data_IF_497064565519
#
_entry.id   IF_497064565519
#
_cell.length_a   1.000
_cell.length_b   1.000
_cell.length_c   1.000
_cell.angle_alpha   90.00
_cell.angle_beta   90.00
_cell.angle_gamma   90.00
#
_symmetry.space_group_name_H-M   'P 1'
#
loop_
_entity.id
_entity.type
_entity.pdbx_description
1 polymer ?
#
# COMPACT_ATOMS: atom_id res chain seq x y z
N UNK A 1 -9.33 -12.66 5.42
CA UNK A 1 -9.24 -11.80 4.17
C UNK A 1 -7.83 -12.22 3.25
N UNK A 2 -7.22 -13.45 3.72
CA UNK A 2 -5.91 -14.22 3.04
C UNK A 2 -6.22 -15.53 2.72
N UNK A 3 -7.36 -16.10 2.78
CA UNK A 3 -7.47 -17.80 2.60
C UNK A 3 -7.40 -18.11 1.37
N UNK A 4 -8.11 -17.14 0.36
CA UNK A 4 -8.21 -17.82 -0.73
C UNK A 4 -7.05 -17.45 -2.16
N UNK A 5 -6.23 -16.86 -1.59
CA UNK A 5 -4.63 -15.59 -2.35
C UNK A 5 -3.49 -16.33 -2.13
N UNK A 6 -2.65 -15.40 -2.60
CA UNK A 6 -1.03 -15.42 -1.99
C UNK A 6 -0.42 -14.48 -2.66
N UNK A 7 1.02 -14.38 -1.99
CA UNK A 7 1.64 -13.24 -2.52
C UNK A 7 2.07 -13.49 -3.93
N UNK A 8 2.69 -14.49 -4.52
CA UNK A 8 2.36 -14.55 -5.91
C UNK A 8 1.74 -13.76 -6.99
N UNK A 9 0.32 -14.25 -6.57
CA UNK A 9 -0.84 -13.19 -7.38
C UNK A 9 -0.45 -12.15 -7.08
N UNK A 10 -0.51 -11.62 -5.83
CA UNK A 10 0.01 -10.38 -5.37
C UNK A 10 1.02 -9.18 -6.31
N UNK A 11 2.31 -10.02 -6.84
CA UNK A 11 2.85 -9.63 -7.54
C UNK A 11 2.34 -9.45 -8.54
N UNK A 12 1.10 -10.19 -9.11
CA UNK A 12 1.08 -9.76 -10.36
C UNK A 12 -0.26 -8.67 -10.59
N UNK A 13 -0.51 -8.37 -9.52
CA UNK A 13 -1.40 -7.27 -9.18
C UNK A 13 -1.01 -6.07 -8.67
N UNK A 14 0.38 -6.33 -8.13
CA UNK A 14 1.55 -4.90 -7.63
C UNK A 14 1.90 -4.39 -9.18
N UNK A 15 1.43 -5.09 -10.31
CA UNK A 15 2.38 -4.01 -12.25
C UNK A 15 1.71 -3.33 -12.31
N UNK A 16 -0.33 -2.90 -11.14
CA UNK A 16 -1.00 -2.08 -11.59
C UNK A 16 -0.31 -0.43 -10.79
N UNK A 17 0.45 -1.05 -9.66
CA UNK A 17 1.28 0.05 -8.81
C UNK A 17 2.54 0.10 -9.32
N UNK A 18 3.25 -0.60 -10.08
CA UNK A 18 4.37 -0.37 -10.62
C UNK A 18 4.86 0.82 -11.19
N UNK A 19 4.12 1.44 -12.00
CA UNK A 19 4.34 2.67 -12.53
C UNK A 19 4.53 3.76 -11.85
N UNK A 20 3.80 3.93 -10.88
CA UNK A 20 4.01 5.23 -9.43
C UNK A 20 4.80 4.58 -8.22
N UNK A 21 4.83 3.29 -7.83
CA UNK A 21 5.75 2.88 -6.97
C UNK A 21 6.76 2.08 -6.96
N UNK A 22 8.20 2.01 -6.27
CA UNK A 22 8.85 0.91 -6.44
C UNK A 22 8.63 0.28 -4.83
N UNK A 23 8.97 -1.31 -4.58
CA UNK A 23 8.61 -1.95 -3.53
C UNK A 23 9.93 -2.42 -3.23
N UNK A 24 10.95 -2.34 -3.46
CA UNK A 24 12.62 -3.09 -3.69
C UNK A 24 13.07 -2.93 -2.45
N UNK A 25 13.38 -3.36 -1.88
CA UNK A 25 14.52 -2.33 -0.90
C UNK A 25 15.49 -1.47 -0.92
N UNK A 26 15.27 -0.61 -0.62
CA UNK A 26 16.36 0.66 -1.09
C UNK A 26 15.87 1.05 -2.38
N UNK A 27 14.77 0.93 -2.28
CA UNK A 27 13.72 1.83 -3.70
C UNK A 27 13.66 3.11 -3.89
N UNK A 28 13.74 3.73 -5.11
CA UNK A 28 13.64 5.43 -4.74
C UNK A 28 12.16 5.30 -4.88
N UNK A 29 11.82 6.41 -4.12
CA UNK A 29 10.23 7.42 -4.62
C UNK A 29 9.80 7.39 -6.08
N UNK A 30 8.89 7.70 -6.56
CA UNK A 30 8.73 8.17 -7.79
C UNK A 30 7.25 8.69 -7.48
N UNK A 31 6.67 8.79 -9.04
CA UNK A 31 5.58 9.62 -8.55
C UNK A 31 4.36 9.20 -7.22
N UNK A 32 4.38 7.72 -6.78
CA UNK A 32 4.05 7.58 -5.51
C UNK A 32 5.37 7.26 -4.10
N UNK A 33 5.08 7.29 -3.45
CA UNK A 33 6.01 6.68 -2.09
C UNK A 33 6.72 5.53 -2.57
N UNK A 34 8.25 5.16 -2.06
CA UNK A 34 8.26 3.78 -1.93
C UNK A 34 7.98 2.85 -0.76
N UNK A 35 7.35 2.14 -1.36
CA UNK A 35 7.10 0.65 -0.65
C UNK A 35 7.36 -0.34 0.02
N UNK A 36 8.64 -0.34 -0.01
CA UNK A 36 9.23 -1.06 1.19
C UNK A 36 8.63 -1.09 2.66
N UNK A 37 8.50 -2.32 3.34
CA UNK A 37 7.86 -2.09 4.72
C UNK A 37 6.59 -0.68 5.07
N UNK A 38 5.89 -1.02 4.00
CA UNK A 38 4.53 -0.01 4.01
C UNK A 38 3.72 -0.56 5.04
N UNK A 39 3.50 -1.83 4.96
CA UNK A 39 2.80 -2.33 6.34
C UNK A 39 3.36 -2.07 7.29
N UNK A 40 2.72 -1.63 8.17
CA UNK A 40 3.31 -1.44 9.98
C UNK A 40 3.57 0.29 10.04
N UNK A 41 3.88 0.42 8.47
CA UNK A 41 4.31 2.24 8.89
C UNK A 41 3.29 3.02 9.05
N UNK A 42 3.64 4.58 9.96
CA UNK A 42 2.84 5.38 9.76
C UNK A 42 2.58 5.94 8.26
N UNK A 43 1.10 6.02 8.03
CA UNK A 43 0.92 6.59 7.06
C UNK A 43 1.46 8.51 6.56
N UNK A 44 2.26 8.75 5.08
CA UNK A 44 2.61 9.80 5.46
C UNK A 44 4.07 10.19 6.15
N UNK A 45 4.66 8.92 6.56
CA UNK A 45 5.92 9.48 7.33
C UNK A 45 7.31 9.34 6.40
N UNK A 46 7.23 8.98 5.44
CA UNK A 46 8.90 8.87 4.99
C UNK A 46 8.99 10.53 4.83
N UNK A 47 10.10 10.81 5.24
CA UNK A 47 11.03 12.08 5.43
C UNK A 47 11.06 12.93 3.96
N UNK A 48 11.65 11.83 2.70
CA UNK A 48 11.62 12.22 1.40
C UNK A 48 11.23 12.00 0.59
N UNK A 49 9.67 12.16 1.09
CA UNK A 49 8.59 12.34 0.09
C UNK A 49 7.61 13.50 0.31
N UNK A 50 6.70 14.00 -0.37
CA UNK A 50 6.15 15.21 -0.21
C UNK A 50 4.74 14.67 -0.67
N UNK A 51 4.19 14.69 0.22
CA UNK A 51 2.69 13.75 0.45
C UNK A 51 2.15 14.91 0.29
N UNK A 52 0.74 14.94 -0.07
CA UNK A 52 -0.77 15.21 0.13
C UNK A 52 -0.73 15.69 1.72
N UNK A 53 -1.80 17.19 2.25
CA UNK A 53 -1.64 17.48 3.17
C UNK A 53 -2.41 16.10 4.11
N UNK A 54 -3.97 16.13 3.51
CA UNK A 54 -4.32 14.63 3.89
C UNK A 54 -3.59 13.80 4.43
N UNK A 55 -2.68 12.84 3.45
CA UNK A 55 -2.12 12.14 3.89
C UNK A 55 -0.66 12.33 4.55
N UNK A 56 -0.30 13.49 5.08
CA UNK A 56 0.63 13.74 5.92
C UNK A 56 0.29 13.92 7.53
N UNK A 57 -1.47 14.05 7.09
CA UNK A 57 -2.48 14.38 8.56
C UNK A 57 -2.79 13.39 9.25
N UNK A 58 -2.83 12.50 8.25
CA UNK A 58 -3.43 10.58 8.85
C UNK A 58 -2.89 10.02 9.86
N UNK A 59 -2.31 10.00 10.27
CA UNK A 59 -1.30 9.41 11.62
C UNK A 59 -1.87 8.38 11.81
N UNK A 60 -2.28 7.82 10.68
CA UNK A 60 -2.38 5.90 11.21
C UNK A 60 -1.39 5.33 10.61
N UNK A 61 -1.59 4.62 11.52
CA UNK A 61 -0.39 3.20 10.74
C UNK A 61 -1.06 2.28 9.72
N UNK A 62 -0.06 1.47 8.66
CA UNK A 62 -0.93 0.76 7.40
C UNK A 62 -0.63 -0.07 8.03
N UNK A 63 -1.98 -0.92 8.89
CA UNK A 63 -2.45 -2.38 9.26
C UNK A 63 -3.15 -2.51 8.12
N UNK A 64 -3.38 -4.28 7.80
CA UNK A 64 -3.94 -4.83 6.69
C UNK A 64 -5.88 -4.20 6.41
N UNK A 65 -6.08 -3.70 8.02
CA UNK A 65 -7.96 -3.41 7.41
C UNK A 65 -7.60 -1.84 6.98
N UNK A 66 -6.52 -0.63 7.16
CA UNK A 66 -6.22 0.27 6.63
C UNK A 66 -5.87 0.21 5.40
N UNK A 67 -5.18 -0.56 5.09
CA UNK A 67 -4.69 -0.99 3.48
C UNK A 67 -5.60 -1.41 2.90
N UNK A 68 -6.47 -2.68 3.44
CA UNK A 68 -7.55 -2.93 2.29
C UNK A 68 -8.59 -1.74 1.84
N UNK A 69 -8.79 -0.82 2.92
CA UNK A 69 -9.64 -0.21 2.73
C UNK A 69 -9.18 1.24 1.52
N UNK A 70 -7.99 1.31 2.14
CA UNK A 70 -7.58 2.19 0.96
C UNK A 70 -7.31 2.45 -0.25
N UNK A 71 -7.31 0.74 -0.67
CA UNK A 71 -7.16 0.21 -1.72
C UNK A 71 -8.30 0.20 -2.40
N UNK A 72 -9.36 -0.20 -2.11
CA UNK A 72 -10.69 -0.28 -2.50
C UNK A 72 -10.68 0.96 -3.30
N UNK A 73 -10.77 2.16 -2.37
CA UNK A 73 -11.06 3.32 -3.34
C UNK A 73 -10.10 4.40 -2.32
N UNK A 74 -9.18 4.97 -2.72
CA UNK A 74 -8.08 5.54 -2.25
C UNK A 74 -8.50 7.10 -1.79
N UNK A 75 -9.47 7.51 -2.83
CA UNK A 75 -9.98 9.11 -2.36
C UNK A 75 -10.83 9.15 -1.32
N UNK A 76 -11.68 7.69 -1.48
CA UNK A 76 -12.72 8.13 -0.42
C UNK A 76 -12.35 7.36 1.11
N UNK A 77 -11.28 6.85 1.35
CA UNK A 77 -10.53 6.22 2.25
C UNK A 77 -9.87 7.74 2.79
N UNK A 78 -8.46 8.17 2.03
CA UNK A 78 -8.20 9.40 2.65
C UNK A 78 -8.58 10.51 1.49
N UNK A 79 -9.65 11.47 1.61
CA UNK A 79 -10.13 12.31 0.41
C UNK A 79 -9.22 13.53 1.21
N UNK A 80 -8.59 13.91 -0.21
CA UNK A 80 -7.29 15.00 -0.70
C UNK A 80 -5.95 13.96 -1.05
N UNK A 81 -6.17 12.59 -1.10
CA UNK A 81 -4.95 11.90 -1.34
C UNK A 81 -4.50 12.48 -2.52
N UNK A 82 -3.00 12.38 -2.62
CA UNK A 82 -2.52 13.11 -4.99
C UNK A 82 -2.96 11.32 -5.36
N UNK A 83 -3.16 10.24 -4.88
CA UNK A 83 -2.67 8.64 -5.90
C UNK A 83 -3.90 9.11 -6.69
N UNK A 84 -3.84 9.03 -7.56
CA UNK A 84 -4.78 9.17 -8.81
C UNK A 84 -5.81 8.00 -8.55
N UNK A 85 -5.18 6.79 -8.24
CA UNK A 85 -5.75 5.66 -8.92
C UNK A 85 -7.35 5.36 -8.36
N UNK A 86 -7.88 4.78 -9.10
CA UNK A 86 -9.24 4.62 -8.45
C UNK A 86 -9.67 3.50 -7.66
N UNK A 87 -8.68 2.57 -7.73
CA UNK A 87 -8.92 1.55 -6.72
C UNK A 87 -9.24 0.09 -7.30
N UNK A 88 -8.80 -1.09 -6.55
CA UNK A 88 -8.95 -2.57 -6.62
C UNK A 88 -10.43 -2.77 -6.18
N UNK A 89 -11.48 -2.80 -7.11
CA UNK A 89 -12.51 -3.34 -6.78
C UNK A 89 -12.67 -4.45 -5.94
N UNK A 90 -11.81 -5.89 -6.28
CA UNK A 90 -12.24 -7.11 -5.97
C UNK A 90 -11.70 -7.21 -4.80
N UNK A 91 -11.90 -8.18 -3.55
CA UNK A 91 -11.38 -8.20 -2.14
C UNK A 91 -10.12 -9.38 -2.68
N UNK A 92 -10.44 -10.39 -3.39
CA UNK A 92 -9.12 -11.39 -3.67
C UNK A 92 -7.84 -10.11 -4.68
N UNK A 93 -8.23 -9.45 -4.88
CA UNK A 93 -6.79 -8.77 -5.88
C UNK A 93 -5.89 -7.69 -4.25
N UNK A 94 -6.88 -7.42 -3.91
CA UNK A 94 -6.64 -6.19 -2.64
C UNK A 94 -5.85 -7.38 -1.40
N UNK A 95 -6.44 -8.42 -1.31
CA UNK A 95 -5.99 -9.26 -0.07
C UNK A 95 -4.48 -9.82 -1.19
N UNK A 96 -4.80 -10.37 -2.02
CA UNK A 96 -3.09 -11.12 -2.50
C UNK A 96 -1.83 -9.43 -2.77
N UNK A 97 -2.40 -8.17 -2.98
CA UNK A 97 -1.68 -7.32 -3.28
C UNK A 97 -1.04 -7.00 -1.76
N UNK A 98 -1.74 -7.07 -0.69
CA UNK A 98 -1.50 -7.16 0.46
C UNK A 98 -0.52 -7.71 1.25
N UNK A 99 -0.70 -9.17 0.85
CA UNK A 99 0.24 -10.47 0.90
C UNK A 99 1.15 -9.69 0.21
N UNK A 100 1.34 -9.83 -0.46
CA UNK A 100 2.84 -9.13 -1.49
C UNK A 100 3.63 -7.74 -0.71
N UNK A 101 2.94 -6.77 -0.29
CA UNK A 101 3.47 -6.17 0.40
C UNK A 101 4.15 -6.35 1.62
N UNK A 102 3.43 -7.39 2.15
CA UNK A 102 3.60 -7.67 3.95
C UNK A 102 5.06 -8.76 3.25
N UNK A 103 5.46 -9.58 2.17
CA UNK A 103 6.97 -10.20 2.27
C UNK A 103 7.61 -9.03 2.02
N UNK A 104 7.45 -7.59 1.11
CA UNK A 104 8.24 -6.82 1.07
C UNK A 104 8.87 -5.71 2.36
N UNK A 105 9.30 -5.98 3.01
CA UNK A 105 9.36 -5.82 4.55
C UNK A 105 10.88 -6.42 5.34
N UNK A 106 11.03 -5.66 5.97
CA UNK A 106 12.26 -6.27 7.20
C UNK A 106 11.30 -6.82 8.62
N UNK A 107 10.05 -6.62 8.47
CA UNK A 107 9.69 -6.47 9.65
C UNK A 107 7.90 -7.10 9.46
N UNK A 108 7.63 -7.76 8.67
CA UNK A 108 5.93 -8.48 8.45
C UNK A 108 5.26 -8.69 9.77
N UNK A 109 4.20 -8.12 9.15
CA UNK A 109 2.85 -8.15 9.58
C UNK A 109 2.61 -9.39 10.49
N UNK A 110 2.19 -9.99 11.27
CA UNK A 110 1.17 -11.63 11.90
C UNK A 110 0.22 -11.44 10.91
N UNK A 111 0.11 -12.43 10.01
CA UNK A 111 -1.05 -12.67 9.50
C UNK A 111 -2.29 -13.07 10.15
N UNK A 112 -3.50 -13.10 9.94
CA UNK A 112 -4.92 -13.32 10.83
C UNK A 112 -5.94 -14.34 10.15
#
# INVERSE_FOLDING_TARGET
LFASTSAAEGAKVFKKCAACHSIAEGGKNKIGPALWGVLGRQAGSLPDYKYSKAMAAYGKKWSFEEMNGFLLKPKDWIKGTKMSYAGLKKEKDRAAVILYMNENTNNPLPLQ
#
